data_IF_471396856470
#
_entry.id   IF_471396856470
#
_cell.length_a   1.000
_cell.length_b   1.000
_cell.length_c   1.000
_cell.angle_alpha   90.00
_cell.angle_beta   90.00
_cell.angle_gamma   90.00
#
_symmetry.space_group_name_H-M   'P 1'
#
loop_
_entity.id
_entity.type
_entity.pdbx_description
1 polymer ?
#
# COMPACT_ATOMS: atom_id res chain seq x y z
N UNK A 1 43.47 17.70 35.03
CA UNK A 1 43.44 17.96 33.15
C UNK A 1 41.53 17.77 33.02
N UNK A 2 41.18 18.81 33.03
CA UNK A 2 39.56 18.15 32.79
C UNK A 2 39.44 18.40 31.15
N UNK A 3 39.22 16.77 30.76
CA UNK A 3 38.47 16.85 29.52
C UNK A 3 37.41 17.35 29.17
N UNK A 4 36.86 18.20 28.73
CA UNK A 4 35.28 18.50 28.05
C UNK A 4 35.21 18.06 27.00
N UNK A 5 34.19 17.17 26.80
CA UNK A 5 33.64 15.99 25.76
C UNK A 5 32.78 17.45 25.34
N UNK A 6 32.38 17.01 23.70
CA UNK A 6 31.26 18.51 23.23
C UNK A 6 30.88 17.30 22.52
N UNK A 7 29.95 16.90 23.15
CA UNK A 7 28.35 15.92 22.44
C UNK A 7 28.02 16.76 20.98
N UNK A 8 28.42 16.87 19.85
CA UNK A 8 27.60 17.37 18.97
C UNK A 8 26.15 16.56 18.76
N UNK A 9 25.15 16.64 19.31
CA UNK A 9 24.16 16.42 18.58
C UNK A 9 23.94 16.71 17.17
N UNK A 10 23.94 16.11 16.71
CA UNK A 10 23.62 16.61 15.25
C UNK A 10 21.84 16.16 14.86
N UNK A 11 21.07 17.32 14.40
CA UNK A 11 19.39 16.97 14.79
C UNK A 11 19.00 16.04 13.69
N UNK A 12 18.27 14.70 13.83
CA UNK A 12 18.09 14.27 12.68
C UNK A 12 17.01 14.97 12.46
N UNK A 13 17.59 15.24 10.68
CA UNK A 13 16.44 15.45 9.10
C UNK A 13 15.10 14.72 9.07
N UNK A 14 14.48 15.24 9.61
CA UNK A 14 12.84 14.61 9.34
C UNK A 14 12.60 14.39 7.91
N UNK A 15 13.52 13.78 7.16
CA UNK A 15 12.80 13.35 5.69
C UNK A 15 11.32 13.86 5.68
N UNK A 16 10.61 14.94 5.26
CA UNK A 16 9.95 15.44 4.83
C UNK A 16 9.69 14.56 3.98
N UNK A 17 8.50 13.42 3.53
CA UNK A 17 7.97 12.64 2.53
C UNK A 17 7.44 13.21 1.94
N UNK A 18 8.34 13.94 0.39
CA UNK A 18 6.96 14.51 0.02
C UNK A 18 5.77 14.17 -0.33
N UNK A 19 4.58 15.41 -0.20
CA UNK A 19 3.42 14.42 -0.10
C UNK A 19 2.76 14.46 -1.46
N UNK A 20 2.68 12.97 -2.36
CA UNK A 20 2.33 12.75 -3.37
C UNK A 20 0.63 13.31 -3.69
N UNK A 21 0.42 13.88 -4.97
CA UNK A 21 -0.78 14.57 -5.61
C UNK A 21 -1.25 13.83 -6.30
N UNK A 22 -2.33 13.39 -6.51
CA UNK A 22 -3.18 12.55 -7.50
C UNK A 22 -4.66 13.56 -7.78
N UNK A 23 -4.40 13.96 -9.04
CA UNK A 23 -5.16 14.70 -9.87
C UNK A 23 -6.11 14.37 -10.91
N UNK A 24 -7.36 14.57 -11.47
CA UNK A 24 -7.99 14.30 -12.23
C UNK A 24 -7.51 13.22 -13.67
N UNK A 25 -6.00 13.77 -14.22
CA UNK A 25 -5.64 13.11 -15.38
C UNK A 25 -4.17 11.85 -15.30
N UNK A 26 -4.00 11.94 -13.71
CA UNK A 26 -3.18 11.06 -13.26
C UNK A 26 -3.82 9.80 -12.52
N UNK A 27 -3.06 8.69 -12.84
CA UNK A 27 -3.12 7.47 -11.84
C UNK A 27 -1.93 7.84 -10.88
N UNK A 28 -2.20 6.82 -9.45
CA UNK A 28 -0.59 6.56 -8.68
C UNK A 28 -1.08 5.19 -8.77
N UNK A 29 -0.03 4.63 -8.61
CA UNK A 29 0.56 3.18 -8.48
C UNK A 29 1.56 2.90 -7.36
N UNK A 30 1.24 2.23 -6.21
CA UNK A 30 2.06 1.65 -5.31
C UNK A 30 1.94 0.10 -5.70
N UNK A 31 3.52 -0.46 -5.46
CA UNK A 31 3.57 -1.95 -5.76
C UNK A 31 4.47 -1.95 -4.32
N UNK A 32 3.95 -2.90 -4.01
CA UNK A 32 5.02 -4.02 -3.25
C UNK A 32 5.35 -4.89 -3.30
N UNK A 33 6.98 -4.98 -4.14
CA UNK A 33 7.50 -6.43 -4.33
C UNK A 33 7.74 -7.24 -3.18
N UNK A 34 8.08 -8.18 -2.98
CA UNK A 34 8.17 -9.09 -1.86
C UNK A 34 9.48 -9.20 -1.70
N UNK A 35 10.36 -8.20 -2.82
CA UNK A 35 11.46 -8.71 -2.74
C UNK A 35 12.55 -8.44 -1.41
N UNK A 36 12.80 -8.57 -0.64
CA UNK A 36 13.41 -8.71 0.89
C UNK A 36 14.50 -8.12 0.34
N UNK A 37 15.28 -6.85 0.41
CA UNK A 37 16.46 -6.43 -0.31
C UNK A 37 18.25 -6.68 0.93
N UNK A 38 17.64 -7.92 1.75
CA UNK A 38 19.03 -8.60 2.38
C UNK A 38 18.80 -9.78 2.67
N UNK A 39 20.00 -10.32 1.67
CA UNK A 39 20.62 -11.55 1.97
C UNK A 39 21.39 -11.66 2.94
N UNK A 40 20.78 -12.58 3.84
CA UNK A 40 21.72 -12.74 5.14
C UNK A 40 21.97 -14.32 4.82
N UNK A 41 23.05 -14.72 4.69
CA UNK A 41 23.61 -15.89 4.07
C UNK A 41 22.86 -17.36 5.21
N UNK A 42 22.37 -16.78 6.18
CA UNK A 42 22.22 -17.74 6.95
C UNK A 42 20.68 -18.14 7.46
N UNK A 43 19.42 -17.29 6.75
CA UNK A 43 18.16 -18.00 6.70
C UNK A 43 17.56 -18.22 5.43
N UNK A 44 16.83 -19.45 4.98
CA UNK A 44 16.78 -20.36 3.94
C UNK A 44 15.38 -19.57 4.85
N UNK A 45 15.20 -18.09 3.74
CA UNK A 45 13.83 -17.34 3.40
C UNK A 45 12.69 -18.37 2.40
N UNK A 46 11.49 -18.80 2.76
CA UNK A 46 10.88 -19.75 1.42
C UNK A 46 10.78 -18.18 0.85
N UNK A 47 10.76 -19.05 -0.74
CA UNK A 47 10.96 -18.70 -1.77
C UNK A 47 8.77 -17.44 -1.66
N UNK A 48 9.30 -16.51 -1.71
CA UNK A 48 7.76 -16.30 -1.94
C UNK A 48 7.13 -15.94 -3.33
N UNK A 49 6.22 -16.44 -3.13
CA UNK A 49 5.31 -17.39 -4.14
C UNK A 49 4.09 -15.89 -5.21
N UNK A 50 3.84 -15.12 -4.28
CA UNK A 50 3.35 -13.53 -4.66
C UNK A 50 4.88 -12.64 -5.18
N UNK A 51 4.58 -11.92 -5.95
CA UNK A 51 5.43 -11.39 -6.62
C UNK A 51 5.14 -10.02 -7.16
N UNK A 52 4.04 -9.18 -7.42
CA UNK A 52 3.45 -8.14 -7.40
C UNK A 52 2.18 -7.73 -6.79
N UNK A 53 1.93 -7.06 -5.96
CA UNK A 53 0.87 -6.59 -5.27
C UNK A 53 1.18 -5.14 -4.74
N UNK A 54 -0.15 -4.72 -5.84
CA UNK A 54 -0.16 -3.42 -6.44
C UNK A 54 -1.65 -3.09 -5.61
N UNK A 55 -1.80 -1.39 -5.70
CA UNK A 55 -3.32 -0.48 -5.73
C UNK A 55 -2.37 0.39 -6.81
N UNK A 56 -3.57 0.70 -7.78
CA UNK A 56 -3.80 1.56 -8.59
C UNK A 56 -4.87 2.47 -8.20
N UNK A 57 -4.66 3.93 -8.15
CA UNK A 57 -5.42 4.89 -7.71
C UNK A 57 -5.61 6.27 -8.89
N UNK A 58 -6.85 6.30 -9.07
CA UNK A 58 -7.20 7.39 -9.72
C UNK A 58 -8.60 8.42 -9.18
N UNK A 59 -8.20 9.46 -9.47
CA UNK A 59 -9.46 10.51 -8.85
C UNK A 59 -9.95 10.44 -9.96
N UNK A 60 -11.26 10.74 -10.26
CA UNK A 60 -12.18 11.28 -11.23
C UNK A 60 -13.79 12.13 -10.80
N UNK A 61 -14.14 13.22 -11.36
CA UNK A 61 -14.94 14.03 -10.38
C UNK A 61 -16.32 13.18 -10.17
N UNK A 62 -16.75 12.49 -10.94
CA UNK A 62 -17.73 11.96 -10.85
C UNK A 62 -18.07 10.53 -9.84
N UNK A 63 -17.02 10.48 -9.91
CA UNK A 63 -16.47 8.94 -9.09
C UNK A 63 -15.91 8.61 -8.01
N UNK A 64 -15.57 9.87 -7.49
CA UNK A 64 -14.23 10.00 -6.22
C UNK A 64 -13.00 9.13 -6.68
N UNK A 65 -12.20 9.03 -5.53
CA UNK A 65 -11.44 7.85 -5.26
C UNK A 65 -11.68 6.48 -6.04
N UNK A 66 -11.05 6.42 -7.10
CA UNK A 66 -11.39 4.43 -7.61
C UNK A 66 -10.17 3.75 -7.73
N UNK A 67 -9.87 2.59 -6.75
CA UNK A 67 -9.08 1.85 -6.89
C UNK A 67 -9.24 0.94 -7.67
N UNK A 68 -7.64 0.07 -8.08
CA UNK A 68 -7.99 -1.28 -8.54
C UNK A 68 -6.64 -1.75 -7.84
N UNK A 69 -7.22 -2.87 -7.01
CA UNK A 69 -6.24 -4.05 -6.08
C UNK A 69 -5.79 -5.08 -7.23
N UNK A 70 -4.92 -5.21 -7.35
CA UNK A 70 -4.35 -6.69 -7.98
C UNK A 70 -3.05 -7.73 -7.39
N UNK A 71 -3.56 -8.28 -7.56
CA UNK A 71 -2.43 -9.60 -6.73
C UNK A 71 -2.04 -10.54 -7.45
N UNK A 72 -0.63 -11.09 -8.07
CA UNK A 72 0.22 -11.55 -8.97
C UNK A 72 0.81 -13.03 -8.40
N UNK A 73 0.67 -14.16 -8.91
CA UNK A 73 1.48 -15.06 -7.99
C UNK A 73 1.94 -15.82 -9.59
N UNK A 74 3.56 -16.31 -9.05
CA UNK A 74 3.82 -17.61 -10.45
C UNK A 74 3.41 -18.81 -10.80
N UNK A 75 2.01 -19.11 -10.27
CA UNK A 75 1.69 -19.55 -10.75
C UNK A 75 0.09 -19.31 -9.95
N UNK A 76 -0.64 -20.60 -10.74
CA UNK A 76 -1.91 -20.73 -10.22
C UNK A 76 -1.67 -21.18 -9.01
N UNK A 77 -2.76 -20.35 -7.65
CA UNK A 77 -3.15 -20.05 -6.73
C UNK A 77 -4.12 -20.67 -6.13
N UNK A 78 -4.44 -21.67 -5.05
CA UNK A 78 -5.76 -22.33 -4.77
C UNK A 78 -6.53 -21.16 -4.26
N UNK A 79 -6.00 -20.14 -3.82
CA UNK A 79 -6.62 -18.97 -3.92
C UNK A 79 -6.08 -17.30 -3.66
N UNK A 80 -6.43 -16.42 -4.20
CA UNK A 80 -5.63 -15.56 -4.42
C UNK A 80 -6.93 -14.08 -4.35
N UNK A 81 -6.39 -13.21 -3.52
CA UNK A 81 -7.33 -11.75 -3.31
C UNK A 81 -6.55 -10.99 -2.45
N UNK A 82 -7.17 -9.78 -2.04
CA UNK A 82 -7.24 -8.47 -1.45
C UNK A 82 -7.99 -8.87 -0.26
N UNK A 83 -7.80 -8.97 0.82
CA UNK A 83 -8.44 -8.60 1.94
C UNK A 83 -8.35 -7.39 2.79
N UNK A 84 -9.06 -7.14 3.97
CA UNK A 84 -8.71 -5.63 4.69
C UNK A 84 -8.57 -4.27 4.53
N UNK A 85 -9.73 -3.95 3.33
CA UNK A 85 -9.14 -2.70 2.73
C UNK A 85 -9.56 -1.76 4.05
N UNK A 86 -8.64 -0.61 3.95
CA UNK A 86 -9.01 0.48 4.66
C UNK A 86 -8.51 1.80 3.63
N UNK A 87 -9.84 2.57 3.33
CA UNK A 87 -9.37 4.17 2.96
C UNK A 87 -9.20 4.94 4.24
N UNK A 88 -8.19 6.12 4.80
CA UNK A 88 -8.20 6.66 5.77
C UNK A 88 -8.14 8.07 5.24
N UNK A 89 -8.90 9.02 5.63
CA UNK A 89 -8.54 10.81 5.65
C UNK A 89 -7.86 11.25 7.11
N UNK A 90 -6.71 11.92 6.72
CA UNK A 90 -5.95 12.71 7.72
C UNK A 90 -6.72 13.26 8.29
N UNK A 91 -7.10 13.86 9.20
CA UNK A 91 -7.20 14.29 10.24
C UNK A 91 -6.79 15.31 11.43
N UNK A 92 -6.64 16.20 11.64
CA UNK A 92 -6.20 16.89 12.60
C UNK A 92 -5.36 16.22 13.97
N UNK A 93 -6.11 15.23 14.74
CA UNK A 93 -6.09 14.25 15.72
C UNK A 93 -5.39 12.86 14.86
N UNK A 94 -5.01 12.78 13.51
CA UNK A 94 -4.36 11.48 13.37
C UNK A 94 -5.48 10.80 11.65
N UNK A 95 -5.38 9.57 11.67
CA UNK A 95 -6.29 8.90 10.48
C UNK A 95 -7.65 8.47 10.88
N UNK A 96 -8.45 8.97 9.77
CA UNK A 96 -9.82 8.26 10.35
C UNK A 96 -9.94 7.83 9.29
N UNK A 97 -10.50 6.41 9.05
CA UNK A 97 -10.91 4.96 8.78
C UNK A 97 -12.60 5.39 7.92
N UNK A 98 -12.39 5.74 6.72
CA UNK A 98 -13.75 6.63 5.80
C UNK A 98 -14.43 5.48 5.09
N UNK A 99 -13.81 4.28 4.59
CA UNK A 99 -14.54 3.05 3.54
C UNK A 99 -13.55 1.89 4.43
N UNK A 100 -14.47 0.88 4.67
CA UNK A 100 -13.92 -0.99 4.82
C UNK A 100 -14.24 -1.33 3.85
N UNK A 101 -13.70 -2.59 3.32
CA UNK A 101 -14.25 -3.31 2.76
C UNK A 101 -13.38 -4.70 3.31
N UNK A 102 -14.35 -5.91 3.23
CA UNK A 102 -13.45 -7.26 3.62
C UNK A 102 -12.73 -7.93 2.61
N UNK A 103 -12.65 -7.00 0.89
CA UNK A 103 -11.81 -7.78 0.00
C UNK A 103 -12.63 -8.60 -1.18
N UNK A 104 -12.01 -9.17 -1.80
CA UNK A 104 -12.15 -10.19 -2.81
C UNK A 104 -11.19 -11.19 -3.07
N UNK A 105 -11.49 -12.72 -3.78
CA UNK A 105 -11.04 -13.17 -3.74
C UNK A 105 -11.44 -14.16 -4.85
N UNK A 106 -10.09 -14.69 -5.78
CA UNK A 106 -10.32 -15.50 -7.15
C UNK A 106 -9.64 -17.09 -6.77
N UNK A 107 -10.06 -17.85 -7.25
CA UNK A 107 -10.10 -19.49 -6.99
C UNK A 107 -9.26 -20.13 -8.43
N UNK A 108 -8.13 -20.88 -8.25
CA UNK A 108 -7.17 -21.54 -9.12
C UNK A 108 -7.26 -20.70 -10.74
N UNK A 109 -5.94 -19.31 -9.66
CA UNK A 109 -5.85 -18.23 -10.93
C UNK A 109 -4.25 -17.59 -10.38
N UNK A 110 -3.66 -17.11 -10.54
CA UNK A 110 -2.19 -16.85 -10.84
C UNK A 110 -2.47 -15.29 -10.96
N UNK A 111 -3.89 -14.58 -11.42
CA UNK A 111 -3.35 -13.24 -10.96
C UNK A 111 -4.92 -12.62 -10.66
N UNK A 112 -5.07 -11.73 -9.49
CA UNK A 112 -6.49 -11.49 -8.86
C UNK A 112 -6.64 -9.60 -9.31
N UNK A 113 -7.39 -9.29 -9.04
CA UNK A 113 -7.77 -7.97 -9.80
C UNK A 113 -9.34 -7.69 -9.13
N UNK A 114 -9.55 -6.70 -8.51
CA UNK A 114 -10.67 -5.77 -8.28
C UNK A 114 -10.67 -4.36 -8.04
N UNK A 115 -11.64 -3.94 -8.12
CA UNK A 115 -12.26 -2.52 -8.76
C UNK A 115 -12.52 -1.97 -6.97
N UNK A 116 -12.15 -1.27 -6.07
CA UNK A 116 -12.98 -0.55 -5.62
C UNK A 116 -13.21 1.16 -5.72
N UNK A 117 -14.69 1.77 -5.12
CA UNK A 117 -14.96 3.44 -5.08
C UNK A 117 -14.86 3.52 -3.95
N UNK A 118 -14.73 4.85 -3.89
CA UNK A 118 -14.98 5.70 -2.91
C UNK A 118 -15.55 7.41 -3.30
N UNK A 119 -16.89 7.60 -3.21
CA UNK A 119 -17.52 8.59 -4.20
C UNK A 119 -17.80 9.70 -3.27
N UNK A 120 -17.51 9.21 -1.84
CA UNK A 120 -17.41 10.34 -0.80
C UNK A 120 -15.58 11.55 -0.75
N UNK A 121 -14.94 11.19 -1.63
CA UNK A 121 -13.58 11.56 -1.38
C UNK A 121 -13.42 13.05 -1.96
N UNK A 122 -13.45 13.69 -0.65
CA UNK A 122 -13.27 15.42 -1.09
C UNK A 122 -11.61 16.09 -1.58
N UNK A 123 -11.72 16.52 -2.63
CA UNK A 123 -10.86 17.47 -2.78
C UNK A 123 -9.67 17.75 -1.76
N UNK A 124 -8.59 18.44 -1.89
CA UNK A 124 -7.87 19.14 -1.04
C UNK A 124 -7.75 18.09 0.78
N UNK A 125 -8.40 17.29 0.23
CA UNK A 125 -7.98 16.21 1.35
C UNK A 125 -6.79 15.30 1.52
N UNK A 126 -6.39 14.83 2.59
CA UNK A 126 -5.01 13.86 2.36
C UNK A 126 -5.82 12.40 3.05
N UNK A 127 -5.76 11.23 1.72
CA UNK A 127 -5.81 10.21 2.33
C UNK A 127 -4.66 9.14 2.25
N UNK A 128 -4.81 8.00 2.61
CA UNK A 128 -4.50 6.69 2.40
C UNK A 128 -5.19 5.68 2.29
N UNK A 129 -4.28 4.82 1.54
CA UNK A 129 -5.03 3.22 1.38
C UNK A 129 -4.52 1.90 1.53
N UNK A 130 -4.88 0.94 2.87
CA UNK A 130 -4.32 0.08 3.03
C UNK A 130 -5.12 -1.21 2.98
N UNK A 131 -4.43 -2.04 2.64
CA UNK A 131 -5.33 -3.64 2.36
C UNK A 131 -4.28 -4.79 2.87
N UNK A 132 -4.63 -5.74 2.67
CA UNK A 132 -3.66 -7.18 2.65
C UNK A 132 -3.68 -8.09 1.44
N UNK A 133 -2.97 -8.17 0.30
CA UNK A 133 -2.81 -8.72 -0.31
C UNK A 133 -2.10 -10.64 0.26
N UNK A 134 -3.00 -11.38 -0.69
CA UNK A 134 -2.89 -12.82 0.12
C UNK A 134 -2.85 -13.80 -0.93
N UNK A 135 -2.34 -15.19 -1.13
CA UNK A 135 -2.45 -15.75 -1.77
C UNK A 135 -1.94 -17.00 -1.05
N UNK A 136 -2.86 -18.20 -1.87
CA UNK A 136 -2.35 -19.54 -1.40
C UNK A 136 -1.40 -20.74 -2.46
N UNK A 137 -0.23 -20.74 -2.96
CA UNK A 137 0.16 -21.33 -3.95
C UNK A 137 0.65 -22.94 -3.57
N UNK A 138 2.22 -22.32 -2.75
CA UNK A 138 2.37 -23.77 -1.92
C UNK A 138 2.28 -23.40 -0.46
N UNK A 139 1.45 -22.68 0.01
CA UNK A 139 1.07 -22.22 1.41
C UNK A 139 0.70 -20.57 1.07
N UNK A 140 0.05 -20.42 2.23
CA UNK A 140 -0.54 -19.35 2.42
C UNK A 140 0.61 -18.09 3.01
N UNK A 141 0.04 -16.96 2.30
CA UNK A 141 1.13 -15.75 2.29
C UNK A 141 0.56 -14.73 1.85
N UNK A 142 0.89 -13.64 2.88
CA UNK A 142 0.19 -12.23 2.82
C UNK A 142 0.97 -11.55 2.99
N UNK A 143 0.99 -10.19 2.62
CA UNK A 143 1.49 -9.14 2.55
C UNK A 143 0.45 -7.88 1.93
N UNK A 144 0.85 -6.64 3.21
CA UNK A 144 0.21 -5.45 3.93
C UNK A 144 0.77 -4.34 2.53
N UNK A 145 0.04 -3.58 2.22
CA UNK A 145 0.01 -2.24 0.82
C UNK A 145 -0.11 -1.41 1.74
N UNK A 146 0.81 -0.24 1.80
CA UNK A 146 -0.16 0.90 2.34
C UNK A 146 0.73 1.80 1.30
N UNK A 147 0.10 2.84 1.19
CA UNK A 147 -0.20 3.76 -0.05
C UNK A 147 0.95 4.63 0.67
N UNK A 148 0.82 5.16 1.40
CA UNK A 148 1.21 6.24 2.30
C UNK A 148 0.19 7.41 1.93
N UNK A 149 1.06 8.65 2.74
CA UNK A 149 -0.16 10.17 2.32
C UNK A 149 -0.52 10.52 1.12
N UNK A 150 -1.53 10.66 0.10
CA UNK A 150 -1.36 11.39 -0.48
C UNK A 150 -2.92 12.14 -0.84
N UNK A 151 -2.50 13.64 -1.68
CA UNK A 151 -3.74 14.55 -1.33
C UNK A 151 -4.59 14.53 -3.14
N UNK A 152 -5.72 14.95 -3.01
CA UNK A 152 -6.26 14.91 -4.43
C UNK A 152 -5.80 16.77 -4.89
N UNK A 153 -5.42 17.14 -5.94
CA UNK A 153 -5.49 18.30 -6.47
C UNK A 153 -6.04 18.36 -7.69
N UNK A 154 -6.71 19.26 -8.31
CA UNK A 154 -7.25 19.51 -9.33
C UNK A 154 -5.93 20.50 -10.16
#
# INVERSE_FOLDING_TARGET
VLALIFAFSVPAQEAHAEEAYLNEDTTMKVTVTNMSPEYSISDVRPITTMFDCEIIMAFKMDEGLCMTFTTSCIGAAKVIGVKDIKVQQKMWYGWKTVLTSDGAESYDSAIFAADLKYADAIKDRTYRVICTHYADLDGYEEVVNDTGAFKFTY
#
